data_IF_581360877126
#
_entry.id   IF_581360877126
#
_cell.length_a   1.000
_cell.length_b   1.000
_cell.length_c   1.000
_cell.angle_alpha   90.00
_cell.angle_beta   90.00
_cell.angle_gamma   90.00
#
_symmetry.space_group_name_H-M   'P 1'
#
loop_
_entity.id
_entity.type
_entity.pdbx_description
1 polymer ?
#
# COMPACT_ATOMS: atom_id res chain seq x y z
N UNK A 1 15.65 4.11 16.65
CA UNK A 1 15.91 5.28 15.03
C UNK A 1 14.77 4.40 13.93
N UNK A 2 13.79 5.10 12.90
CA UNK A 2 13.73 4.26 12.29
C UNK A 2 14.36 4.40 10.95
N UNK A 3 14.32 3.38 10.25
CA UNK A 3 15.73 3.70 8.72
C UNK A 3 14.59 4.23 7.82
N UNK A 4 16.32 4.83 6.70
CA UNK A 4 15.69 6.04 5.60
C UNK A 4 15.59 5.06 4.51
N UNK A 5 14.89 5.64 3.56
CA UNK A 5 14.69 5.00 1.98
C UNK A 5 16.04 4.44 1.57
N UNK A 6 16.73 5.52 1.71
CA UNK A 6 18.59 4.89 1.10
C UNK A 6 18.97 4.17 2.02
N UNK A 7 19.10 3.59 3.58
CA UNK A 7 19.64 2.64 4.23
C UNK A 7 18.71 1.66 3.90
N UNK A 8 17.74 1.10 3.33
CA UNK A 8 16.78 0.10 2.91
C UNK A 8 17.08 -0.47 1.37
N UNK A 9 17.16 1.04 0.84
CA UNK A 9 17.68 0.48 -0.55
C UNK A 9 18.90 -0.05 -0.79
N UNK A 10 19.89 0.52 0.12
CA UNK A 10 21.47 -0.39 0.13
C UNK A 10 21.56 -1.47 0.87
N UNK A 11 20.58 -1.76 1.90
CA UNK A 11 20.53 -2.92 1.87
C UNK A 11 19.79 -3.83 1.24
N UNK A 12 18.84 -3.56 0.33
CA UNK A 12 18.37 -4.50 -1.22
C UNK A 12 19.53 -4.52 -1.93
N UNK A 13 20.31 -3.68 -2.20
CA UNK A 13 21.78 -4.22 -2.98
C UNK A 13 22.39 -5.21 -2.49
N UNK A 14 22.79 -4.75 -0.97
CA UNK A 14 23.81 -5.83 -0.38
C UNK A 14 23.00 -7.24 -0.11
N UNK A 15 21.44 -7.47 -0.09
CA UNK A 15 21.55 -8.77 -0.02
C UNK A 15 21.16 -9.20 -1.59
N UNK A 16 21.10 -8.33 -2.40
CA UNK A 16 21.22 -9.06 -3.96
C UNK A 16 22.81 -9.67 -4.27
N UNK A 17 23.83 -9.20 -3.39
CA UNK A 17 25.22 -9.44 -3.79
C UNK A 17 25.60 -10.44 -3.38
N UNK A 18 25.18 -10.52 -1.41
CA UNK A 18 25.22 -11.50 -0.60
C UNK A 18 25.16 -12.38 -1.05
N UNK A 19 23.60 -12.75 -1.80
CA UNK A 19 22.87 -13.89 -2.40
C UNK A 19 23.39 -14.18 -3.51
N UNK A 20 24.22 -13.42 -4.79
CA UNK A 20 24.29 -13.67 -5.73
C UNK A 20 23.25 -14.06 -6.44
N UNK A 21 22.37 -13.29 -6.37
CA UNK A 21 20.70 -13.11 -7.23
C UNK A 21 20.88 -12.74 -8.55
N UNK A 22 20.54 -13.29 -9.47
CA UNK A 22 19.35 -12.95 -10.71
C UNK A 22 19.19 -11.95 -11.02
N UNK A 23 19.36 -10.82 -11.00
CA UNK A 23 18.62 -9.46 -11.09
C UNK A 23 18.38 -8.80 -12.14
N UNK A 24 17.33 -8.79 -13.03
CA UNK A 24 17.70 -7.93 -14.04
C UNK A 24 16.88 -6.66 -13.71
N UNK A 25 17.58 -5.50 -13.92
CA UNK A 25 16.63 -4.42 -13.61
C UNK A 25 16.46 -3.61 -15.05
N UNK A 26 15.80 -2.52 -15.22
CA UNK A 26 15.26 -1.71 -16.47
C UNK A 26 14.64 -2.92 -17.18
N UNK A 27 13.84 -3.68 -16.85
CA UNK A 27 13.31 -5.01 -17.80
C UNK A 27 11.52 -4.18 -17.36
N UNK A 28 11.10 -4.02 -18.88
CA UNK A 28 9.38 -3.75 -19.05
C UNK A 28 8.77 -5.21 -19.69
N UNK A 29 7.93 -5.60 -18.76
CA UNK A 29 7.00 -7.02 -19.74
C UNK A 29 6.11 -6.34 -20.11
N UNK A 30 6.28 -7.27 -21.60
CA UNK A 30 5.85 -6.71 -22.74
C UNK A 30 4.78 -8.12 -23.07
N UNK A 31 4.53 -8.75 -22.82
CA UNK A 31 3.62 -9.86 -22.65
C UNK A 31 4.14 -11.33 -21.65
N UNK A 32 3.04 -11.93 -21.62
CA UNK A 32 2.90 -13.00 -20.54
C UNK A 32 2.35 -14.23 -21.39
N UNK A 33 2.75 -15.47 -21.52
CA UNK A 33 1.29 -16.44 -21.47
C UNK A 33 2.04 -18.02 -20.95
N UNK A 34 0.62 -18.52 -20.58
CA UNK A 34 1.25 -20.02 -19.45
C UNK A 34 0.46 -21.00 -20.52
N UNK A 35 1.79 -21.88 -21.30
CA UNK A 35 0.87 -22.56 -21.26
C UNK A 35 0.64 -24.16 -20.61
N UNK A 36 -0.79 -24.80 -20.77
CA UNK A 36 -1.59 -25.73 -19.72
C UNK A 36 -0.96 -27.24 -20.28
N UNK A 37 -0.19 -26.97 -21.20
CA UNK A 37 -0.11 -29.13 -21.49
C UNK A 37 1.38 -29.21 -21.03
N UNK A 38 2.61 -28.28 -21.03
CA UNK A 38 3.84 -27.86 -20.85
C UNK A 38 4.19 -27.68 -19.24
N UNK A 39 3.00 -26.96 -18.90
CA UNK A 39 2.68 -25.91 -17.95
C UNK A 39 3.87 -24.76 -17.52
N UNK A 40 4.20 -24.50 -18.58
CA UNK A 40 5.38 -23.42 -18.69
C UNK A 40 5.31 -21.82 -18.90
N UNK A 41 5.46 -21.21 -18.29
CA UNK A 41 5.35 -19.33 -18.43
C UNK A 41 6.20 -19.67 -19.43
N UNK A 42 5.69 -18.23 -20.22
CA UNK A 42 6.78 -17.61 -21.47
C UNK A 42 6.57 -16.14 -20.87
N UNK A 43 7.46 -14.96 -20.46
CA UNK A 43 7.65 -13.89 -20.26
C UNK A 43 8.70 -13.43 -20.88
N UNK A 44 7.59 -12.00 -22.13
CA UNK A 44 8.96 -11.78 -23.18
C UNK A 44 8.96 -9.88 -22.33
N UNK A 45 10.36 -9.69 -22.11
CA UNK A 45 10.65 -8.49 -21.25
C UNK A 45 11.61 -7.57 -22.54
N UNK A 46 11.21 -6.07 -22.19
CA UNK A 46 12.55 -5.58 -22.80
C UNK A 46 13.07 -4.61 -21.76
N UNK A 47 14.27 -4.54 -22.48
CA UNK A 47 15.36 -4.25 -21.98
C UNK A 47 16.03 -3.27 -22.68
N UNK A 48 17.20 -2.16 -21.65
CA UNK A 48 18.24 -0.73 -22.73
C UNK A 48 19.11 -2.21 -24.08
N UNK A 49 19.32 -3.52 -23.54
CA UNK A 49 20.04 -4.37 -24.55
C UNK A 49 19.36 -5.02 -25.88
N UNK A 50 17.62 -4.67 -25.67
CA UNK A 50 16.93 -5.72 -26.44
C UNK A 50 15.58 -6.20 -25.82
N UNK A 51 15.23 -7.18 -26.62
CA UNK A 51 13.89 -8.04 -26.11
C UNK A 51 14.59 -9.58 -25.68
N UNK A 52 14.17 -9.84 -24.81
CA UNK A 52 14.38 -11.16 -23.39
C UNK A 52 13.38 -12.13 -23.25
N UNK A 53 13.26 -13.17 -23.50
CA UNK A 53 12.55 -13.89 -22.60
C UNK A 53 12.93 -14.96 -21.93
N UNK A 54 12.52 -15.05 -20.50
CA UNK A 54 12.35 -16.28 -19.63
C UNK A 54 11.37 -17.13 -19.42
N UNK A 55 11.48 -18.26 -19.56
CA UNK A 55 10.89 -19.42 -19.28
C UNK A 55 10.83 -20.10 -17.64
N UNK A 56 9.83 -20.46 -17.34
CA UNK A 56 9.70 -21.08 -15.86
C UNK A 56 8.56 -21.73 -15.23
N UNK A 57 8.37 -22.50 -14.75
CA UNK A 57 7.15 -23.35 -14.17
C UNK A 57 6.41 -22.52 -13.24
N UNK A 58 6.83 -22.07 -12.70
CA UNK A 58 5.98 -21.09 -11.48
C UNK A 58 6.51 -19.28 -11.99
N UNK A 59 5.64 -18.74 -11.88
CA UNK A 59 5.65 -17.20 -11.74
C UNK A 59 5.01 -16.75 -10.38
N UNK A 60 5.73 -15.81 -9.76
CA UNK A 60 5.61 -15.12 -8.81
C UNK A 60 5.52 -13.37 -8.89
N UNK A 61 4.07 -12.97 -9.11
CA UNK A 61 3.77 -11.44 -9.07
C UNK A 61 4.21 -10.84 -7.66
N UNK A 62 5.41 -9.79 -7.72
CA UNK A 62 5.74 -9.31 -6.07
C UNK A 62 5.68 -7.81 -6.31
N UNK A 63 4.90 -7.21 -6.81
CA UNK A 63 4.54 -6.19 -7.25
C UNK A 63 3.86 -5.32 -6.05
N UNK A 64 3.90 -5.86 -5.03
CA UNK A 64 2.81 -5.54 -3.86
C UNK A 64 1.99 -5.12 -4.09
N UNK A 65 0.80 -4.30 -3.44
CA UNK A 65 -0.37 -4.13 -2.81
C UNK A 65 -0.78 -2.57 -2.75
N UNK A 66 -1.35 -1.42 -3.60
CA UNK A 66 -1.81 -0.52 -2.98
C UNK A 66 -0.74 0.46 -3.44
N UNK A 67 0.26 0.40 -5.05
CA UNK A 67 1.15 0.98 -5.16
C UNK A 67 1.15 1.43 -6.61
N UNK A 68 0.55 0.40 -7.31
CA UNK A 68 0.89 0.69 -8.77
C UNK A 68 -0.23 1.68 -9.45
N UNK A 69 -1.46 1.78 -8.91
CA UNK A 69 -2.56 2.52 -9.75
C UNK A 69 -2.87 3.99 -8.93
N UNK A 70 -1.83 4.77 -9.16
CA UNK A 70 -2.32 6.20 -8.29
C UNK A 70 -4.21 6.66 -8.29
N UNK A 71 -4.63 7.15 -7.12
CA UNK A 71 -5.91 7.40 -7.03
C UNK A 71 -6.05 8.78 -7.17
N UNK A 72 -6.62 9.68 -8.15
CA UNK A 72 -7.04 11.08 -8.23
C UNK A 72 -8.24 11.46 -8.53
N UNK A 73 -9.22 11.96 -7.61
CA UNK A 73 -10.63 11.93 -7.61
C UNK A 73 -10.96 12.69 -8.53
N UNK A 74 -11.67 12.48 -9.89
CA UNK A 74 -12.24 13.14 -10.67
C UNK A 74 -13.00 14.33 -10.63
N UNK A 75 -12.50 15.45 -10.83
CA UNK A 75 -12.87 16.78 -10.65
C UNK A 75 -13.59 17.54 -11.31
N UNK A 76 -14.41 18.63 -11.85
CA UNK A 76 -14.71 19.73 -12.23
C UNK A 76 -13.83 20.25 -12.90
N UNK A 77 -14.25 21.02 -14.37
CA UNK A 77 -12.97 22.29 -14.76
C UNK A 77 -11.81 21.93 -14.67
N UNK A 78 -11.13 20.93 -14.55
CA UNK A 78 -9.69 20.10 -14.71
C UNK A 78 -8.65 21.29 -15.65
N UNK A 79 -9.15 21.61 -16.84
CA UNK A 79 -9.01 22.32 -18.07
C UNK A 79 -8.74 24.39 -17.45
N UNK A 80 -9.17 24.20 -16.15
CA UNK A 80 -9.40 25.69 -15.43
C UNK A 80 -7.46 26.05 -14.68
N UNK A 81 -7.42 24.85 -14.17
CA UNK A 81 -5.96 25.16 -13.24
C UNK A 81 -4.66 25.51 -14.15
N UNK A 82 -4.25 26.48 -13.71
CA UNK A 82 -2.78 26.83 -14.29
C UNK A 82 -1.16 26.34 -13.41
N UNK A 83 -1.85 26.07 -12.37
CA UNK A 83 -0.74 25.77 -11.55
C UNK A 83 -0.23 23.88 -11.49
N UNK A 84 0.59 23.77 -10.92
CA UNK A 84 0.86 22.69 -10.60
C UNK A 84 0.51 21.08 -9.71
N UNK A 85 0.10 20.06 -10.64
CA UNK A 85 -0.69 18.85 -9.85
C UNK A 85 0.08 17.67 -9.98
N UNK A 86 0.19 17.55 -8.99
CA UNK A 86 1.03 15.74 -8.76
C UNK A 86 0.01 14.61 -8.14
N UNK A 87 -0.13 13.85 -8.63
CA UNK A 87 0.02 12.60 -7.28
C UNK A 87 1.22 12.37 -6.58
N UNK A 88 0.72 12.25 -5.00
CA UNK A 88 2.03 11.75 -4.31
C UNK A 88 3.17 10.90 -4.99
N UNK A 89 2.88 10.19 -5.85
CA UNK A 89 3.05 9.07 -6.64
C UNK A 89 4.41 10.03 -7.39
N UNK A 90 4.21 11.23 -8.35
CA UNK A 90 5.11 11.80 -8.41
C UNK A 90 5.92 13.01 -8.15
N UNK A 91 5.25 13.05 -7.09
CA UNK A 91 5.90 14.00 -6.22
C UNK A 91 7.07 13.28 -5.67
N UNK A 92 8.66 14.29 -5.69
CA UNK A 92 9.83 13.83 -4.96
C UNK A 92 10.39 14.88 -4.35
N UNK A 93 10.00 16.04 -3.68
CA UNK A 93 10.52 16.91 -2.61
C UNK A 93 10.31 17.97 -2.96
N UNK A 94 9.91 18.71 -1.74
CA UNK A 94 9.93 20.41 -1.92
C UNK A 94 10.44 21.49 -2.75
N UNK A 95 12.27 20.62 -2.52
CA UNK A 95 12.77 21.93 -3.47
C UNK A 95 12.32 22.22 -4.89
N UNK A 96 11.98 21.20 -5.70
CA UNK A 96 11.82 20.87 -6.69
C UNK A 96 10.39 21.40 -7.04
N UNK A 97 9.54 21.89 -6.14
CA UNK A 97 8.65 22.49 -6.36
C UNK A 97 8.82 24.26 -6.18
N UNK A 98 9.79 24.44 -5.21
CA UNK A 98 10.04 25.74 -5.07
C UNK A 98 11.38 26.21 -6.00
N UNK A 99 11.81 25.64 -7.15
CA UNK A 99 12.25 25.89 -7.95
C UNK A 99 11.60 26.12 -9.00
N UNK A 100 10.09 25.71 -9.47
CA UNK A 100 9.56 25.55 -10.03
C UNK A 100 8.98 27.02 -10.21
N UNK A 101 9.00 28.02 -8.66
CA UNK A 101 8.61 29.09 -8.48
C UNK A 101 6.97 29.35 -7.48
N UNK A 102 6.91 27.54 -6.59
CA UNK A 102 5.55 27.59 -5.90
C UNK A 102 6.00 28.19 -4.51
N UNK A 103 5.02 28.62 -4.11
CA UNK A 103 5.11 29.24 -2.77
C UNK A 103 4.46 28.74 -1.79
N UNK A 104 2.95 28.04 -2.36
CA UNK A 104 1.61 27.64 -1.89
C UNK A 104 1.63 26.40 -2.14
N UNK A 105 1.02 25.42 -1.45
CA UNK A 105 0.79 24.51 -1.43
C UNK A 105 -0.91 23.56 -1.23
N UNK A 106 -1.54 23.16 -1.91
CA UNK A 106 -2.65 22.76 -1.35
C UNK A 106 -2.38 20.99 -1.14
N UNK A 107 -2.73 19.89 0.19
CA UNK A 107 -1.99 19.16 0.09
C UNK A 107 -3.43 18.71 0.52
N UNK A 108 -3.98 17.23 -0.68
CA UNK A 108 -5.48 16.87 -0.25
C UNK A 108 -5.24 15.41 0.24
N UNK A 109 -5.53 14.98 1.58
CA UNK A 109 -5.37 13.96 2.00
C UNK A 109 -4.79 14.03 3.55
N UNK A 110 -4.64 13.18 4.38
CA UNK A 110 -4.54 13.48 5.73
C UNK A 110 -3.59 12.01 6.27
N UNK A 111 -3.50 10.68 5.82
CA UNK A 111 -3.05 10.13 5.72
C UNK A 111 -1.55 9.88 6.10
N UNK A 112 -0.66 9.20 6.33
CA UNK A 112 0.96 9.43 6.30
C UNK A 112 1.43 9.85 5.22
N UNK A 113 1.09 9.47 4.05
CA UNK A 113 1.85 10.28 2.91
C UNK A 113 1.65 12.04 2.56
N UNK A 114 0.36 12.00 3.20
CA UNK A 114 -0.18 13.53 3.05
C UNK A 114 0.55 14.60 4.50
N UNK A 115 0.49 14.21 5.62
CA UNK A 115 1.70 14.76 6.33
C UNK A 115 2.86 14.40 6.25
N UNK A 116 3.62 13.46 5.78
CA UNK A 116 5.05 13.60 5.62
C UNK A 116 5.29 14.88 4.45
N UNK A 117 4.06 14.93 3.05
CA UNK A 117 4.24 16.16 2.15
C UNK A 117 4.06 17.35 2.84
N UNK A 118 3.02 17.66 3.31
CA UNK A 118 3.18 18.66 4.64
C UNK A 118 4.33 19.09 4.94
N UNK A 119 4.66 18.58 5.52
CA UNK A 119 6.15 18.62 6.49
C UNK A 119 6.81 19.31 5.56
N UNK A 120 7.60 18.30 4.53
CA UNK A 120 8.59 18.82 3.55
C UNK A 120 7.99 19.60 2.71
N UNK A 121 7.14 20.13 2.13
CA UNK A 121 6.78 21.43 1.85
C UNK A 121 7.23 22.48 3.06
N UNK A 122 6.28 22.44 3.65
CA UNK A 122 6.28 23.73 5.50
C UNK A 122 8.12 24.01 5.52
N UNK A 123 8.61 22.73 5.54
CA UNK A 123 10.06 22.88 6.03
C UNK A 123 10.85 23.33 4.59
N UNK A 124 10.87 23.33 3.39
CA UNK A 124 10.96 24.31 2.46
C UNK A 124 10.33 25.65 2.42
N UNK A 125 9.38 26.02 3.00
CA UNK A 125 9.12 27.03 3.47
C UNK A 125 7.81 27.50 2.68
N UNK A 126 6.89 26.95 2.24
CA UNK A 126 6.18 27.07 1.54
C UNK A 126 4.95 26.99 2.40
N UNK A 127 4.00 28.13 1.82
CA UNK A 127 2.18 28.19 2.71
C UNK A 127 1.38 26.99 2.41
N UNK A 128 1.07 25.83 3.28
CA UNK A 128 0.43 24.54 3.17
C UNK A 128 -1.11 24.61 3.60
N UNK A 129 -1.70 23.90 3.20
CA UNK A 129 -2.85 23.68 3.63
C UNK A 129 -3.72 22.18 3.16
N UNK A 130 -3.44 21.54 4.28
CA UNK A 130 -4.20 20.47 4.37
C UNK A 130 -5.92 20.18 4.04
N UNK A 131 -6.02 19.47 3.47
CA UNK A 131 -7.25 19.17 2.64
C UNK A 131 -7.77 17.76 3.55
N UNK A 132 -8.89 17.72 4.06
CA UNK A 132 -9.47 16.87 4.96
C UNK A 132 -11.13 16.58 4.50
N UNK A 133 -11.56 15.45 4.01
CA UNK A 133 -13.26 15.12 3.83
C UNK A 133 -13.38 14.92 5.04
N UNK A 134 -12.73 13.94 5.66
CA UNK A 134 -13.68 12.55 6.34
C UNK A 134 -12.54 12.93 7.97
N UNK A 135 -12.85 12.45 9.28
CA UNK A 135 -12.39 12.35 10.14
C UNK A 135 -10.61 11.27 10.25
N UNK A 136 -9.81 11.31 10.60
CA UNK A 136 -8.75 10.61 10.25
C UNK A 136 -8.24 10.12 11.39
N UNK A 137 -7.69 8.75 11.85
CA UNK A 137 -7.41 7.63 12.85
C UNK A 137 -5.91 8.06 12.84
N UNK A 138 -5.66 8.70 13.89
CA UNK A 138 -4.18 9.15 14.36
C UNK A 138 -3.77 8.05 15.45
N UNK A 139 -2.36 7.23 15.07
CA UNK A 139 -1.66 6.85 16.17
C UNK A 139 -0.52 7.38 16.09
N UNK A 140 0.25 7.58 17.61
CA UNK A 140 1.47 8.00 17.75
C UNK A 140 2.52 6.39 17.60
N UNK A 141 3.85 7.19 17.09
CA UNK A 141 4.84 6.36 16.76
C UNK A 141 5.26 5.49 17.66
N UNK A 142 5.21 6.23 19.58
CA UNK A 142 5.74 5.72 20.62
C UNK A 142 4.73 4.17 20.67
N UNK A 143 3.72 4.21 19.85
CA UNK A 143 2.89 3.15 20.22
C UNK A 143 2.96 2.40 19.42
N UNK A 144 3.66 2.11 18.27
CA UNK A 144 4.03 1.90 17.38
C UNK A 144 5.17 0.92 17.58
N UNK A 145 5.93 1.55 18.25
CA UNK A 145 7.89 1.24 18.28
C UNK A 145 7.55 0.53 19.89
N UNK A 146 6.90 0.72 20.79
CA UNK A 146 6.30 -0.50 22.36
C UNK A 146 7.01 -1.37 22.16
N UNK A 147 7.44 -1.98 22.89
CA UNK A 147 7.73 -3.33 22.99
C UNK A 147 6.60 -4.28 22.81
N UNK A 148 5.32 -3.82 23.49
CA UNK A 148 4.48 -4.75 23.32
C UNK A 148 3.63 -4.89 21.53
N UNK A 149 4.55 -3.67 21.28
CA UNK A 149 3.95 -3.72 19.74
C UNK A 149 5.01 -4.18 19.22
N UNK A 150 4.92 -3.36 17.65
CA UNK A 150 6.27 -3.80 16.68
C UNK A 150 8.00 -3.58 17.38
N UNK A 151 7.76 -2.71 18.56
CA UNK A 151 9.11 -2.40 18.90
C UNK A 151 9.38 -4.14 19.66
N UNK A 152 9.12 -5.35 19.80
CA UNK A 152 9.21 -6.40 20.29
C UNK A 152 10.46 -6.93 18.87
N UNK A 153 10.32 -6.77 17.87
CA UNK A 153 11.50 -6.83 16.53
C UNK A 153 12.54 -6.14 17.39
N UNK A 154 13.25 -5.48 18.76
CA UNK A 154 14.06 -4.83 19.35
C UNK A 154 14.79 -6.50 19.95
N UNK A 155 14.31 -7.38 20.56
CA UNK A 155 14.28 -8.67 21.15
C UNK A 155 14.56 -9.50 20.55
N UNK A 156 14.91 -9.36 18.75
CA UNK A 156 14.82 -10.48 18.64
C UNK A 156 13.75 -10.78 17.43
N UNK A 157 14.28 -11.20 15.87
CA UNK A 157 13.49 -11.17 15.17
C UNK A 157 12.27 -12.87 15.17
N UNK A 158 12.89 -13.78 15.87
CA UNK A 158 12.27 -14.84 15.92
C UNK A 158 10.92 -14.65 17.18
N UNK A 159 11.46 -13.72 17.87
CA UNK A 159 10.30 -13.80 19.26
C UNK A 159 9.03 -12.76 18.80
N UNK A 160 9.40 -11.83 17.59
CA UNK A 160 8.54 -11.18 17.28
C UNK A 160 7.50 -11.71 16.10
N UNK A 161 8.14 -12.47 15.36
CA UNK A 161 7.55 -13.32 14.20
C UNK A 161 6.42 -14.06 15.39
N UNK A 162 6.67 -15.22 16.80
CA UNK A 162 6.17 -15.58 17.35
C UNK A 162 4.74 -15.28 17.59
N UNK A 163 5.17 -14.17 18.35
CA UNK A 163 4.27 -13.28 19.09
C UNK A 163 3.26 -12.26 18.01
N UNK A 164 3.06 -11.73 16.03
CA UNK A 164 2.57 -11.31 15.90
C UNK A 164 2.00 -12.19 14.72
N UNK A 165 2.50 -13.62 14.60
CA UNK A 165 2.25 -14.87 13.23
C UNK A 165 1.58 -16.18 13.95
N UNK A 166 1.29 -16.04 15.57
CA UNK A 166 0.74 -17.07 15.89
C UNK A 166 -0.31 -17.30 16.10
N UNK A 167 -1.23 -15.60 16.06
CA UNK A 167 -2.85 -15.80 16.15
C UNK A 167 -3.35 -15.27 14.70
N UNK A 168 -4.53 -15.93 14.34
CA UNK A 168 -5.49 -15.03 12.82
C UNK A 168 -5.42 -13.80 13.54
N UNK A 169 -4.87 -13.07 11.90
CA UNK A 169 -4.85 -11.18 11.78
C UNK A 169 -6.24 -10.71 12.70
N UNK A 170 -7.43 -11.59 12.68
CA UNK A 170 -8.70 -10.92 13.18
C UNK A 170 -8.49 -10.57 14.75
N UNK A 171 -8.11 -11.81 15.47
CA UNK A 171 -7.61 -11.44 16.58
C UNK A 171 -6.27 -10.59 17.23
N UNK A 172 -5.43 -11.24 16.21
CA UNK A 172 -4.42 -10.30 16.87
C UNK A 172 -5.01 -8.48 16.18
N UNK A 173 -5.37 -8.63 15.89
CA UNK A 173 -6.12 -6.98 15.12
C UNK A 173 -6.76 -6.39 16.40
N UNK A 174 -7.56 -7.24 17.20
CA UNK A 174 -8.49 -6.57 18.91
C UNK A 174 -7.44 -6.47 19.84
N UNK A 175 -6.53 -7.71 19.44
CA UNK A 175 -5.58 -7.31 20.81
C UNK A 175 -4.45 -6.02 20.72
N UNK A 176 -4.47 -5.63 19.40
CA UNK A 176 -3.79 -4.74 18.85
C UNK A 176 -4.58 -3.30 19.52
N UNK A 177 -5.87 -3.52 18.92
CA UNK A 177 -6.85 -2.02 19.57
C UNK A 177 -6.33 -1.90 20.78
N UNK A 178 -6.99 -2.96 21.68
CA UNK A 178 -7.37 -2.80 22.89
C UNK A 178 -5.96 -2.17 23.71
N UNK A 179 -4.64 -2.76 23.38
CA UNK A 179 -3.08 -2.37 23.73
C UNK A 179 -3.50 -0.71 23.25
N UNK A 180 -3.59 0.06 22.13
CA UNK A 180 -3.26 1.16 21.79
C UNK A 180 -4.33 2.21 22.48
N UNK A 181 -5.82 1.28 22.73
CA UNK A 181 -6.45 1.99 23.47
C UNK A 181 -5.76 2.15 25.25
N UNK A 182 -5.36 1.59 25.83
CA UNK A 182 -4.80 1.12 26.97
C UNK A 182 -3.83 2.66 27.11
N UNK A 183 -2.85 2.59 26.25
CA UNK A 183 -1.84 3.81 25.70
C UNK A 183 -2.55 4.86 25.75
N UNK A 184 -3.77 5.09 24.10
CA UNK A 184 -4.77 6.23 24.64
C UNK A 184 -5.13 6.51 25.73
N UNK A 185 -5.46 5.97 26.60
CA UNK A 185 -6.09 6.24 27.82
C UNK A 185 -5.20 7.18 28.99
N UNK A 186 -3.80 6.97 29.12
CA UNK A 186 -2.85 7.32 29.86
C UNK A 186 -2.30 9.16 29.67
N UNK A 187 -2.82 9.18 28.53
CA UNK A 187 -2.16 10.33 27.79
C UNK A 187 -4.01 11.48 26.93
N UNK A 188 -4.47 11.44 27.99
CA UNK A 188 -6.37 11.84 27.10
C UNK A 188 -6.01 13.22 26.22
N UNK A 189 -5.18 13.99 26.76
CA UNK A 189 -5.55 14.76 25.91
C UNK A 189 -4.07 15.15 24.92
N UNK A 190 -3.92 14.60 24.51
CA UNK A 190 -2.48 14.51 23.24
C UNK A 190 -3.24 14.80 22.44
N UNK A 191 -4.43 15.13 21.60
CA UNK A 191 -4.86 15.85 20.27
C UNK A 191 -5.60 16.68 20.82
N UNK A 192 -6.30 17.63 21.93
CA UNK A 192 -7.07 18.21 22.09
C UNK A 192 -6.96 19.59 21.54
N UNK A 193 -5.03 20.02 21.32
CA UNK A 193 -5.23 21.09 20.62
C UNK A 193 -5.18 21.12 19.00
N UNK A 194 -4.86 19.87 18.34
CA UNK A 194 -5.30 19.30 17.36
C UNK A 194 -6.66 19.28 16.77
N UNK A 195 -7.28 18.85 17.63
CA UNK A 195 -9.13 18.93 17.38
C UNK A 195 -9.36 20.54 17.80
N UNK A 196 -8.99 21.19 18.48
CA UNK A 196 -8.81 22.54 18.60
C UNK A 196 -8.96 23.80 17.73
N UNK A 197 -7.90 22.73 16.93
CA UNK A 197 -7.61 23.53 15.38
C UNK A 197 -8.20 23.37 14.18
N UNK A 198 -9.31 22.44 14.87
CA UNK A 198 -10.32 22.01 13.89
C UNK A 198 -9.95 20.73 12.82
N UNK A 199 -9.41 19.89 12.92
CA UNK A 199 -8.87 18.55 12.38
C UNK A 199 -9.89 17.70 13.38
N UNK A 200 -10.73 16.86 12.00
CA UNK A 200 -11.48 15.93 12.79
C UNK A 200 -10.66 14.56 12.76
N UNK A 201 -9.89 14.77 14.01
CA UNK A 201 -8.97 13.89 14.91
C UNK A 201 -9.86 12.12 15.52
N UNK A 202 -9.49 11.12 15.26
CA UNK A 202 -9.88 10.11 15.65
C UNK A 202 -8.43 9.29 16.79
N UNK A 203 -8.65 9.01 17.89
CA UNK A 203 -7.54 8.79 18.36
C UNK A 203 -7.55 6.82 18.69
N UNK A 204 -6.64 6.61 19.36
CA UNK A 204 -7.11 4.70 19.77
C UNK A 204 -8.28 4.60 20.84
N UNK A 205 -8.51 5.78 21.44
CA UNK A 205 -9.64 5.29 22.59
C UNK A 205 -11.17 5.19 21.73
N UNK A 206 -11.28 5.96 20.14
CA UNK A 206 -12.44 5.64 19.86
C UNK A 206 -12.89 4.13 19.06
N UNK A 207 -14.07 3.36 19.50
CA UNK A 207 -14.23 1.93 19.62
C UNK A 207 -13.78 1.67 17.74
N UNK A 208 -14.18 2.18 17.11
CA UNK A 208 -14.57 1.58 15.78
C UNK A 208 -12.85 1.82 15.08
N UNK A 209 -11.88 2.33 15.99
CA UNK A 209 -10.49 2.63 15.49
C UNK A 209 -9.48 1.22 15.35
N UNK A 210 -9.29 0.82 14.72
CA UNK A 210 -7.71 -0.25 14.76
C UNK A 210 -6.90 0.19 13.53
N UNK A 211 -5.91 -0.41 14.12
CA UNK A 211 -4.72 -0.21 13.11
C UNK A 211 -4.55 -1.52 12.28
N UNK A 212 -4.95 -2.70 12.69
CA UNK A 212 -4.55 -3.32 12.24
C UNK A 212 -6.10 -3.30 10.62
N UNK A 213 -7.40 -2.83 11.22
CA UNK A 213 -8.13 -2.33 10.55
C UNK A 213 -7.71 -2.13 8.83
N UNK A 214 -7.19 -0.34 9.96
CA UNK A 214 -6.41 0.11 8.34
C UNK A 214 -5.53 -0.46 7.44
N UNK A 215 -4.73 -1.29 8.02
CA UNK A 215 -3.69 -1.96 7.00
C UNK A 215 -4.36 -2.97 6.41
N UNK A 216 -5.03 -3.73 6.87
CA UNK A 216 -5.22 -5.06 6.22
C UNK A 216 -6.87 -4.87 5.56
N UNK A 217 -7.56 -3.53 5.69
CA UNK A 217 -9.16 -3.94 5.26
C UNK A 217 -9.09 -2.92 4.39
N UNK A 218 -8.24 -1.33 4.68
CA UNK A 218 -8.30 -0.41 4.31
C UNK A 218 -7.09 0.15 3.13
N UNK A 219 -5.98 -0.68 3.52
CA UNK A 219 -4.41 -0.24 2.88
C UNK A 219 -4.21 1.11 3.02
N UNK A 220 -4.82 1.92 4.22
CA UNK A 220 -4.61 3.08 4.62
C UNK A 220 -5.60 4.01 5.29
N UNK A 221 -6.02 5.23 5.56
CA UNK A 221 -6.61 6.08 6.15
C UNK A 221 -6.11 5.93 7.66
N UNK A 222 -5.06 5.99 8.32
CA UNK A 222 -4.46 6.39 9.17
C UNK A 222 -3.45 7.40 9.26
N UNK A 223 -2.74 7.80 10.19
CA UNK A 223 -1.74 8.47 10.02
C UNK A 223 -0.76 7.83 11.45
N UNK A 224 0.58 7.30 11.11
CA UNK A 224 1.16 6.83 12.41
C UNK A 224 1.91 8.65 12.60
N UNK A 225 1.52 9.01 13.85
CA UNK A 225 1.95 10.29 14.16
C UNK A 225 3.69 10.72 14.90
N UNK A 226 4.39 10.81 13.98
CA UNK A 226 5.97 11.43 14.31
C UNK A 226 6.10 12.84 14.45
N UNK A 227 4.92 13.54 14.63
CA UNK A 227 4.98 15.00 15.00
C UNK A 227 4.79 15.62 14.49
N UNK A 228 4.27 15.84 13.04
CA UNK A 228 3.90 16.96 11.78
C UNK A 228 2.50 17.14 12.12
N UNK A 229 1.82 16.68 13.12
CA UNK A 229 0.16 17.33 13.44
C UNK A 229 0.33 18.33 14.64
N UNK A 230 1.44 18.84 15.53
CA UNK A 230 1.94 20.01 15.58
C UNK A 230 1.74 21.38 14.43
N UNK A 231 2.39 21.03 13.43
CA UNK A 231 1.96 22.36 11.91
C UNK A 231 0.54 23.02 12.23
N UNK A 232 -0.87 21.75 12.41
CA UNK A 232 -1.82 22.06 11.93
C UNK A 232 -2.30 22.67 13.88
N UNK A 233 -1.87 22.11 14.58
CA UNK A 233 -2.58 22.07 16.14
C UNK A 233 -1.82 23.81 16.38
N UNK A 234 -0.42 24.08 15.70
CA UNK A 234 0.23 25.90 16.26
C UNK A 234 -0.25 26.49 15.26
N UNK A 235 -0.99 26.66 14.16
CA UNK A 235 -1.50 27.39 13.04
C UNK A 235 -0.14 27.33 11.95
N UNK A 236 0.79 26.52 11.94
CA UNK A 236 1.91 26.66 11.15
C UNK A 236 1.46 26.21 9.67
N UNK A 237 0.63 25.67 9.16
CA UNK A 237 -0.18 24.74 8.43
C UNK A 237 -1.23 25.14 8.41
N UNK A 238 -2.06 25.16 7.52
CA UNK A 238 -3.72 26.00 7.06
C UNK A 238 -4.10 24.35 6.86
N UNK A 239 -5.92 24.52 7.29
CA UNK A 239 -6.74 23.35 7.25
C UNK A 239 -7.78 23.84 6.51
N UNK A 240 -8.48 22.87 5.62
CA UNK A 240 -9.70 22.52 5.31
C UNK A 240 -10.50 21.23 5.35
N UNK A 241 -11.49 21.32 6.06
CA UNK A 241 -11.97 20.41 6.73
C UNK A 241 -13.47 19.96 6.36
N UNK A 242 -13.94 18.60 6.81
CA UNK A 242 -15.39 18.86 6.32
C UNK A 242 -16.39 18.46 4.96
N UNK A 243 -15.22 19.41 3.58
CA UNK A 243 -15.97 19.75 2.34
C UNK A 243 -15.13 18.97 1.44
N UNK A 244 -15.56 18.47 0.31
CA UNK A 244 -14.63 17.63 -0.78
C UNK A 244 -14.77 18.56 -1.69
N UNK A 245 -12.86 18.85 -2.39
CA UNK A 245 -13.40 19.46 -3.54
C UNK A 245 -14.41 18.95 -4.88
N UNK A 246 -14.31 19.90 -5.44
CA UNK A 246 -15.74 19.44 -6.61
C UNK A 246 -15.57 19.83 -7.75
N UNK A 247 -14.41 20.96 -7.66
CA UNK A 247 -14.04 21.93 -8.94
C UNK A 247 -12.43 22.37 -8.83
N UNK A 248 -11.75 22.26 -9.99
CA UNK A 248 -10.97 23.37 -10.30
C UNK A 248 -11.21 24.50 -9.87
N UNK A 249 -10.19 25.45 -9.56
CA UNK A 249 -10.46 27.54 -10.30
C UNK A 249 -8.83 27.60 -11.34
N UNK A 250 -8.41 28.66 -11.48
CA UNK A 250 -7.67 29.17 -11.76
C UNK A 250 -6.44 28.85 -10.84
N UNK A 251 -6.53 29.54 -9.66
CA UNK A 251 -5.79 29.09 -8.98
C UNK A 251 -5.67 27.84 -7.41
N UNK A 252 -6.53 27.15 -7.45
CA UNK A 252 -6.79 26.20 -6.92
C UNK A 252 -8.20 25.04 -6.57
N UNK A 253 -8.70 25.18 -6.18
CA UNK A 253 -9.81 24.25 -5.88
C UNK A 253 -11.40 25.03 -5.23
N UNK A 254 -12.45 24.44 -5.39
CA UNK A 254 -13.60 24.83 -4.90
C UNK A 254 -13.92 23.84 -4.38
N UNK A 255 -14.78 24.09 -3.39
CA UNK A 255 -15.26 22.93 -2.67
C UNK A 255 -16.94 22.93 -2.42
N UNK A 256 -17.48 21.86 -1.82
CA UNK A 256 -18.57 21.24 -1.75
C UNK A 256 -19.48 22.38 -0.88
N UNK A 257 -18.99 23.13 0.05
CA UNK A 257 -19.35 24.23 1.31
C UNK A 257 -19.49 25.68 -0.15
N UNK A 258 -18.68 25.41 -1.07
CA UNK A 258 -18.69 26.81 -1.96
C UNK A 258 -17.30 27.80 -1.44
N UNK A 259 -16.51 27.09 -0.80
CA UNK A 259 -15.84 27.78 -0.35
C UNK A 259 -14.29 27.63 -1.04
N UNK A 260 -13.78 28.63 -1.79
CA UNK A 260 -12.01 28.45 -2.03
C UNK A 260 -10.95 28.49 -1.57
N UNK A 261 -10.12 27.70 -1.80
CA UNK A 261 -8.59 27.19 -1.56
C UNK A 261 -7.77 27.38 -2.35
N UNK A 262 -6.86 28.41 -2.54
CA UNK A 262 -5.98 29.37 -3.78
C UNK A 262 -4.54 28.23 -3.08
N UNK A 263 -3.85 28.02 -3.95
CA UNK A 263 -1.94 27.38 -3.92
C UNK A 263 -1.34 27.34 -5.61
N UNK A 264 -0.40 27.52 -5.23
CA UNK A 264 0.40 27.72 -6.88
C UNK A 264 0.63 26.14 -7.22
N UNK A 265 0.12 25.05 -5.86
CA UNK A 265 0.30 23.60 -6.22
C UNK A 265 -0.94 22.85 -5.85
N UNK A 266 -1.29 21.66 -5.95
CA UNK A 266 -2.17 20.72 -5.49
C UNK A 266 -1.71 19.79 -5.79
N UNK A 267 -1.93 18.82 -4.75
CA UNK A 267 -0.97 17.59 -4.42
C UNK A 267 -1.83 16.84 -4.06
N UNK A 268 -2.23 15.53 -4.40
CA UNK A 268 -3.12 14.56 -4.68
C UNK A 268 -2.72 13.42 -3.92
N UNK A 269 -2.63 13.63 -2.58
CA UNK A 269 -2.14 12.15 -1.21
C UNK A 269 -3.51 11.32 -0.88
N UNK A 270 -4.14 11.33 -2.34
CA UNK A 270 -4.93 10.22 -2.27
C UNK A 270 -5.03 8.51 -2.52
N UNK A 271 -3.63 8.36 -2.02
CA UNK A 271 -3.55 6.56 -2.22
C UNK A 271 -3.97 6.42 -3.33
N UNK A 272 -4.17 4.40 -3.37
CA UNK A 272 -4.27 4.21 -4.45
C UNK A 272 -5.19 3.26 -4.59
N UNK A 273 -5.75 3.04 -6.00
CA UNK A 273 -6.63 1.97 -6.51
C UNK A 273 -6.64 0.74 -6.12
N UNK A 274 -5.57 0.26 -6.19
CA UNK A 274 -5.12 -1.01 -7.16
C UNK A 274 -4.45 -1.85 -5.44
N UNK A 275 -5.81 -2.29 -4.47
CA UNK A 275 -5.41 -3.29 -3.37
C UNK A 275 -6.11 -4.17 -3.65
N UNK A 276 -6.46 -5.03 -4.82
CA UNK A 276 -6.72 -6.35 -5.10
C UNK A 276 -5.85 -6.49 -5.95
N UNK A 277 -5.00 -7.29 -6.27
CA UNK A 277 -4.09 -7.67 -7.19
C UNK A 277 -4.53 -7.90 -8.61
N UNK A 278 -5.79 -8.64 -8.53
CA UNK A 278 -6.61 -9.19 -9.29
C UNK A 278 -6.76 -7.46 -10.92
N UNK A 279 -6.59 -7.13 -10.54
CA UNK A 279 -7.10 -5.54 -11.11
C UNK A 279 -5.72 -5.17 -11.74
N UNK A 280 -4.74 -5.55 -11.47
CA UNK A 280 -3.41 -5.06 -12.06
C UNK A 280 -2.50 -6.50 -12.27
N UNK A 281 -2.70 -7.69 -12.22
CA UNK A 281 -2.26 -8.30 -12.64
C UNK A 281 -2.27 -8.67 -14.83
N UNK A 282 -3.27 -8.62 -14.81
CA UNK A 282 -3.50 -8.92 -16.18
C UNK A 282 -2.10 -7.18 -17.10
N UNK A 283 -2.57 -6.06 -16.54
CA UNK A 283 -1.37 -5.09 -17.02
C UNK A 283 0.31 -5.41 -16.62
N UNK A 284 0.32 -6.14 -15.42
CA UNK A 284 1.77 -6.11 -14.63
C UNK A 284 2.09 -7.48 -15.91
N UNK A 285 1.44 -8.03 -16.39
CA UNK A 285 1.82 -9.50 -17.40
C UNK A 285 1.90 -9.16 -18.40
N UNK A 286 1.79 -7.35 -18.91
CA UNK A 286 1.68 -7.13 -20.12
C UNK A 286 0.50 -6.97 -21.14
N UNK A 287 -0.75 -7.37 -20.27
CA UNK A 287 -1.98 -7.29 -20.96
C UNK A 287 -2.28 -5.86 -21.54
N UNK A 288 -3.36 -6.03 -22.09
CA UNK A 288 -3.73 -4.26 -22.41
C UNK A 288 -3.12 -3.64 -23.99
N UNK A 289 -2.11 -4.41 -24.21
CA UNK A 289 -0.93 -3.92 -25.54
C UNK A 289 -1.52 -4.83 -26.60
N UNK A 290 -2.60 -4.32 -27.40
CA UNK A 290 -3.15 -5.11 -28.10
C UNK A 290 -1.89 -5.16 -29.26
N UNK A 291 -0.78 -5.64 -29.11
CA UNK A 291 0.18 -6.66 -30.42
C UNK A 291 -0.57 -7.59 -30.78
N UNK A 292 -1.79 -7.42 -31.03
CA UNK A 292 -2.44 -8.90 -32.17
C UNK A 292 -2.63 -10.37 -31.67
N UNK A 293 -1.82 -10.52 -30.61
CA UNK A 293 -1.60 -11.90 -30.49
C UNK A 293 -2.03 -12.82 -29.05
N UNK A 294 -3.65 -12.81 -29.00
CA UNK A 294 -4.51 -13.53 -28.60
C UNK A 294 -4.15 -14.80 -29.07
N UNK A 295 -3.53 -15.76 -28.48
CA UNK A 295 -2.62 -17.21 -28.54
C UNK A 295 -4.39 -17.98 -29.03
N UNK A 296 -4.91 -18.66 -30.10
CA UNK A 296 -5.95 -18.96 -30.63
C UNK A 296 -6.10 -20.23 -29.83
N UNK A 297 -4.80 -21.18 -29.84
CA UNK A 297 -4.87 -21.79 -29.14
C UNK A 297 -5.74 -22.20 -27.53
N UNK A 298 -6.70 -23.18 -27.39
CA UNK A 298 -7.45 -23.13 -25.89
C UNK A 298 -6.27 -23.36 -24.78
N UNK A 299 -5.12 -23.89 -25.26
CA UNK A 299 -4.68 -24.68 -24.16
C UNK A 299 -3.17 -23.48 -23.05
N UNK A 300 -3.42 -22.43 -24.37
CA UNK A 300 -2.53 -20.94 -23.71
C UNK A 300 -3.47 -19.66 -22.78
N UNK A 301 -2.86 -19.40 -21.79
CA UNK A 301 -3.90 -18.61 -21.16
C UNK A 301 -2.61 -17.26 -21.17
N UNK A 302 -3.51 -16.18 -21.50
CA UNK A 302 -3.15 -14.81 -21.66
C UNK A 302 -3.39 -14.48 -20.41
N UNK A 303 -2.31 -13.05 -20.48
CA UNK A 303 -2.76 -11.97 -19.15
C UNK A 303 -3.90 -11.65 -18.58
N UNK A 304 -5.09 -11.56 -19.51
CA UNK A 304 -6.58 -11.64 -19.09
C UNK A 304 -7.00 -12.66 -18.37
N UNK A 305 -6.61 -14.15 -19.09
CA UNK A 305 -7.13 -15.32 -18.48
C UNK A 305 -6.45 -15.41 -17.06
N UNK A 306 -5.22 -15.18 -16.57
CA UNK A 306 -4.62 -15.39 -15.96
C UNK A 306 -5.14 -14.47 -14.74
N UNK A 307 -5.80 -13.43 -14.84
CA UNK A 307 -6.00 -12.24 -14.27
C UNK A 307 -7.16 -12.66 -13.82
N UNK A 308 -8.15 -13.52 -14.65
CA UNK A 308 -9.65 -13.83 -14.44
C UNK A 308 -9.53 -15.36 -13.28
N UNK A 309 -8.26 -16.03 -13.03
CA UNK A 309 -8.71 -17.12 -12.36
C UNK A 309 -7.81 -16.54 -11.05
N UNK A 310 -7.22 -15.66 -10.53
CA UNK A 310 -6.35 -15.34 -9.49
C UNK A 310 -7.68 -15.19 -8.06
N UNK A 311 -7.74 -15.68 -7.67
CA UNK A 311 -8.47 -16.23 -6.08
C UNK A 311 -8.22 -14.51 -5.53
N UNK A 312 -9.24 -13.71 -5.00
CA UNK A 312 -9.13 -12.63 -4.19
C UNK A 312 -8.12 -12.36 -3.51
N UNK A 313 -7.62 -11.24 -3.61
CA UNK A 313 -6.41 -10.79 -2.89
C UNK A 313 -6.57 -9.71 -1.61
N UNK A 314 -6.03 -9.79 -0.65
CA UNK A 314 -5.53 -8.88 0.21
C UNK A 314 -6.93 -8.66 1.18
N UNK A 315 -7.08 -7.64 2.66
CA UNK A 315 -8.79 -8.06 3.40
C UNK A 315 -8.41 -9.68 4.20
N UNK A 316 -9.35 -9.59 4.87
CA UNK A 316 -9.48 -10.84 5.98
C UNK A 316 -10.57 -11.87 4.91
N UNK A 317 -10.42 -13.17 4.83
CA UNK A 317 -11.24 -14.35 5.21
C UNK A 317 -12.29 -14.57 6.09
N UNK A 318 -12.86 -15.48 6.05
CA UNK A 318 -13.82 -15.53 6.88
C UNK A 318 -13.21 -17.08 8.33
N UNK A 319 -12.27 -17.12 8.03
CA UNK A 319 -11.06 -17.10 9.00
C UNK A 319 -10.35 -16.59 10.06
N UNK A 320 -10.34 -14.96 9.47
CA UNK A 320 -9.52 -14.15 9.60
C UNK A 320 -8.01 -13.62 9.08
N UNK A 321 -7.82 -13.98 8.13
CA UNK A 321 -6.66 -14.38 7.65
C UNK A 321 -6.38 -13.61 6.14
N UNK A 322 -5.16 -13.70 6.04
CA UNK A 322 -5.18 -12.44 4.91
C UNK A 322 -5.65 -13.13 3.13
N UNK A 323 -6.34 -12.51 2.25
CA UNK A 323 -6.74 -13.58 1.27
C UNK A 323 -5.62 -13.68 0.03
N UNK A 324 -5.57 -14.81 -0.49
CA UNK A 324 -5.02 -14.63 -1.74
C UNK A 324 -3.55 -14.27 -1.62
N UNK A 325 -2.54 -14.24 -0.52
CA UNK A 325 -1.36 -13.46 -0.14
C UNK A 325 -0.30 -14.51 -0.01
N UNK A 326 0.33 -14.92 -0.65
CA UNK A 326 1.46 -15.98 -0.14
C UNK A 326 1.01 -17.58 -0.40
N UNK A 327 -0.47 -18.24 -0.97
CA UNK A 327 -1.04 -19.16 -1.39
C UNK A 327 -1.30 -19.59 -2.62
N UNK A 328 -1.42 -20.81 -2.51
CA UNK A 328 -2.24 -21.03 -3.95
C UNK A 328 -3.10 -20.63 -4.52
N UNK A 329 -3.37 -20.10 -5.96
CA UNK A 329 -4.64 -19.38 -6.53
C UNK A 329 -5.68 -20.84 -7.01
N UNK A 330 -6.56 -21.09 -6.60
CA UNK A 330 -7.81 -22.34 -7.05
C UNK A 330 -7.68 -22.61 -8.33
N UNK A 331 -7.40 -21.53 -9.51
CA UNK A 331 -7.62 -21.55 -10.30
C UNK A 331 -6.40 -21.38 -11.57
N UNK A 332 -5.75 -21.12 -10.70
CA UNK A 332 -3.49 -21.10 -10.77
C UNK A 332 -2.65 -21.38 -9.70
N UNK A 333 -2.91 -22.97 -10.26
CA UNK A 333 -1.64 -23.23 -9.17
C UNK A 333 -0.09 -22.99 -8.80
N UNK A 334 0.21 -22.42 -9.99
CA UNK A 334 1.70 -21.78 -10.56
C UNK A 334 1.81 -20.56 -10.53
N UNK A 335 0.95 -19.84 -10.17
CA UNK A 335 1.32 -18.28 -9.97
C UNK A 335 1.07 -17.64 -8.47
N UNK A 336 2.02 -16.83 -8.38
CA UNK A 336 1.30 -16.92 -6.67
C UNK A 336 1.49 -15.04 -6.45
N UNK A 337 1.32 -14.44 -5.63
CA UNK A 337 1.13 -13.02 -5.48
C UNK A 337 1.69 -12.95 -4.17
N UNK A 338 2.90 -12.02 -3.95
CA UNK A 338 4.01 -11.38 -2.87
C UNK A 338 3.71 -10.07 -2.57
N UNK A 339 3.84 -9.95 -0.89
CA UNK A 339 3.39 -8.06 -0.95
C UNK A 339 3.22 -8.36 0.62
N UNK A 340 2.78 -7.30 1.07
CA UNK A 340 2.38 -6.60 2.61
C UNK A 340 3.98 -5.94 2.74
N UNK A 341 3.75 -5.51 3.93
CA UNK A 341 5.31 -5.16 4.53
C UNK A 341 6.34 -5.81 5.47
N UNK A 342 7.66 -5.27 5.70
CA UNK A 342 8.55 -5.87 6.57
C UNK A 342 7.77 -7.07 7.09
N UNK A 343 7.35 -7.50 7.95
CA UNK A 343 7.46 -8.83 8.62
C UNK A 343 6.27 -9.30 7.92
N UNK A 344 5.67 -9.24 6.89
CA UNK A 344 4.77 -9.97 6.25
C UNK A 344 5.72 -10.54 5.27
N UNK A 345 6.36 -9.96 4.44
CA UNK A 345 7.35 -10.15 3.05
C UNK A 345 8.20 -11.24 3.75
N UNK A 346 8.83 -11.23 4.98
CA UNK A 346 10.21 -11.46 5.60
C UNK A 346 9.16 -12.99 5.63
N UNK A 347 8.39 -13.29 6.74
CA UNK A 347 7.59 -14.56 7.28
C UNK A 347 7.37 -15.30 6.10
N UNK A 348 6.89 -14.64 5.07
CA UNK A 348 6.03 -16.01 4.18
C UNK A 348 6.79 -15.72 2.48
N UNK A 349 8.21 -15.54 2.90
CA UNK A 349 9.21 -15.64 1.47
C UNK A 349 9.29 -17.06 1.86
N UNK A 350 9.69 -17.40 3.47
CA UNK A 350 10.13 -18.84 2.99
C UNK A 350 8.92 -19.44 2.86
N UNK A 351 7.91 -19.88 3.48
CA UNK A 351 6.52 -20.44 3.04
C UNK A 351 6.33 -20.39 1.97
N UNK A 352 6.28 -19.31 1.09
CA UNK A 352 6.14 -19.47 -0.61
C UNK A 352 7.23 -19.93 -1.20
N UNK A 353 8.57 -19.77 -0.87
CA UNK A 353 9.78 -20.82 -1.59
C UNK A 353 9.22 -22.33 -1.37
N UNK A 354 9.21 -22.71 -0.16
CA UNK A 354 8.87 -24.17 0.03
C UNK A 354 7.25 -24.59 -0.56
N UNK A 355 6.05 -24.16 -0.46
CA UNK A 355 5.60 -24.51 -1.39
C UNK A 355 5.82 -24.81 -3.08
N UNK A 356 6.93 -23.92 -3.10
CA UNK A 356 7.29 -23.63 -4.87
C UNK A 356 8.31 -25.26 -5.31
N UNK A 357 9.60 -25.45 -4.22
CA UNK A 357 9.87 -26.51 -4.11
C UNK A 357 9.03 -27.46 -3.82
N UNK A 358 8.16 -27.95 -3.14
CA UNK A 358 7.68 -29.03 -3.14
C UNK A 358 6.27 -29.38 -4.21
N UNK A 359 5.65 -28.10 -4.73
CA UNK A 359 5.09 -28.31 -5.86
C UNK A 359 6.00 -29.01 -7.42
N UNK A 360 7.36 -28.08 -7.07
CA UNK A 360 8.42 -28.70 -8.40
C UNK A 360 8.89 -30.39 -8.14
N UNK A 361 9.05 -30.92 -7.18
CA UNK A 361 9.18 -32.53 -6.42
C UNK A 361 8.31 -33.18 -6.42
N UNK A 362 6.62 -32.75 -6.66
CA UNK A 362 5.67 -33.45 -6.91
C UNK A 362 5.08 -33.48 -5.20
N UNK A 363 5.15 -33.04 -4.15
CA UNK A 363 5.11 -33.63 -2.70
C UNK A 363 4.11 -32.43 -2.26
N UNK A 364 4.33 -31.69 -2.82
CA UNK A 364 3.08 -30.61 -2.41
C UNK A 364 1.44 -30.81 -2.08
N UNK A 365 0.49 -31.04 -0.50
CA UNK A 365 -0.14 -31.74 -0.38
C UNK A 365 -1.09 -30.97 -1.50
N UNK A 366 -2.50 -31.11 -1.03
CA UNK A 366 -3.99 -29.88 -1.93
C UNK A 366 -4.09 -28.73 -0.89
N UNK A 367 -3.87 -27.56 -1.99
CA UNK A 367 -4.66 -26.71 -0.47
C UNK A 367 -5.58 -26.71 0.47
N UNK A 368 -5.57 -26.64 1.49
CA UNK A 368 -6.57 -26.28 2.24
C UNK A 368 -7.59 -25.48 2.19
N UNK A 369 -8.59 -25.42 1.65
CA UNK A 369 -9.77 -24.81 1.59
C UNK A 369 -11.23 -24.55 2.61
N UNK A 370 -11.25 -25.58 3.15
CA UNK A 370 -12.20 -25.46 4.14
C UNK A 370 -12.35 -24.58 5.40
N UNK A 371 -13.17 -24.15 5.86
CA UNK A 371 -13.21 -22.90 6.73
C UNK A 371 -13.38 -24.19 8.03
N UNK A 372 -12.91 -24.76 8.84
CA UNK A 372 -13.50 -25.18 10.09
C UNK A 372 -15.00 -24.88 10.31
N UNK A 373 -15.82 -25.63 9.75
CA UNK A 373 -17.19 -25.42 10.18
C UNK A 373 -17.75 -26.53 11.97
N UNK A 374 -17.73 -25.22 12.65
CA UNK A 374 -18.24 -25.76 14.21
C UNK A 374 -19.13 -27.14 13.83
N UNK A 375 -19.39 -28.17 13.69
CA UNK A 375 -20.08 -29.38 14.39
C UNK A 375 -20.63 -29.06 15.64
N UNK A 376 -21.96 -28.82 15.30
CA UNK A 376 -22.39 -28.55 16.50
C UNK A 376 -23.05 -29.72 16.33
N UNK A 377 -22.48 -30.31 17.81
CA UNK A 377 -23.23 -32.08 17.99
C UNK A 377 -25.13 -31.83 18.11
N UNK A 378 -25.25 -32.88 17.05
CA UNK A 378 -26.76 -33.09 17.59
C UNK A 378 -27.34 -33.98 18.34
#
# INVERSE_FOLDING_TARGET
KLLTKEELAEQARRYVEALNLNIITSAKIKATSYDQSTKLWTVKFQTPDGERTAVSKHLVQATGVSSQKPYTPKIADEHLCKGVRLHSADYKNATILKEKGVKSAIIVGSANTGFDVLQDCHDAGLKTTMVIRSPTYIVPVEYVCNPRSLGAYNFGVEAGDRMFLTLPACIDGQLGRGLFAQFALQEPDRYVSLAAAGFPVLDSRDPDCALMHNLLERAGGHYVDVGATSLIAEGKAGLKAGAEPVAYTETGLRFSDGSIVDADAILWCTGFADKDARKTAAEVLGGGNTDGNVSRDKNVLGPEDVAARLDATWNLDEEGEIRGMWKRHLNMENYWIMGGYTQQHRWHSRTLALQIKAALEGVLPPAYRDTPTLKVPQ
#
